data_IF_040064540400
#
_entry.id   IF_040064540400
#
_cell.length_a   1.000
_cell.length_b   1.000
_cell.length_c   1.000
_cell.angle_alpha   90.00
_cell.angle_beta   90.00
_cell.angle_gamma   90.00
#
_symmetry.space_group_name_H-M   'P 1'
#
loop_
_entity.id
_entity.type
_entity.pdbx_description
1 polymer ?
#
# COMPACT_ATOMS: atom_id res chain seq x y z
N UNK A 1 -8.85 -10.97 -12.00
CA UNK A 1 -8.04 -11.20 -10.28
C UNK A 1 -8.45 -9.93 -9.65
N UNK A 2 -7.75 -8.81 -10.21
CA UNK A 2 -7.85 -7.51 -9.69
C UNK A 2 -9.26 -6.72 -9.26
N UNK A 3 -10.42 -6.86 -9.72
CA UNK A 3 -11.88 -6.87 -9.83
C UNK A 3 -12.33 -7.67 -8.42
N UNK A 4 -11.55 -8.83 -8.48
CA UNK A 4 -12.57 -10.02 -7.50
C UNK A 4 -11.38 -9.90 -6.19
N UNK A 5 -10.08 -9.69 -6.63
CA UNK A 5 -9.72 -8.78 -5.05
C UNK A 5 -10.40 -7.46 -4.21
N UNK A 6 -10.66 -6.59 -5.17
CA UNK A 6 -11.53 -5.42 -4.78
C UNK A 6 -13.04 -5.92 -4.17
N UNK A 7 -13.42 -6.86 -4.36
CA UNK A 7 -14.60 -7.45 -4.13
C UNK A 7 -14.43 -8.23 -2.98
N UNK A 8 -13.24 -8.88 -2.53
CA UNK A 8 -12.86 -9.10 -1.42
C UNK A 8 -12.61 -8.56 -0.43
N UNK A 9 -11.79 -7.44 -0.85
CA UNK A 9 -11.75 -6.51 0.09
C UNK A 9 -12.52 -5.80 0.87
N UNK A 10 -13.72 -5.56 -0.20
CA UNK A 10 -15.25 -4.73 0.24
C UNK A 10 -15.95 -5.98 1.35
N UNK A 11 -16.19 -6.94 1.01
CA UNK A 11 -16.52 -8.13 1.66
C UNK A 11 -15.81 -8.66 2.99
N UNK A 12 -14.50 -8.54 3.21
CA UNK A 12 -13.98 -8.60 4.48
C UNK A 12 -13.92 -7.50 5.26
N UNK A 13 -14.42 -6.56 4.78
CA UNK A 13 -14.08 -4.93 5.39
C UNK A 13 -13.71 -4.69 6.68
N UNK A 14 -11.87 -5.41 6.19
CA UNK A 14 -10.41 -5.12 6.75
C UNK A 14 -10.70 -3.40 7.34
N UNK A 15 -10.76 -3.30 8.50
CA UNK A 15 -10.38 -1.87 9.42
C UNK A 15 -9.28 -1.40 9.17
N UNK A 16 -7.72 -2.84 8.85
CA UNK A 16 -6.18 -2.22 9.00
C UNK A 16 -5.65 -3.23 7.71
N UNK A 17 -5.13 -2.10 6.77
CA UNK A 17 -4.48 -3.20 6.03
C UNK A 17 -2.95 -2.97 6.51
N UNK A 18 -2.54 -3.86 6.46
CA UNK A 18 -0.91 -4.23 6.70
C UNK A 18 -0.49 -4.74 5.61
N UNK A 19 0.99 -4.75 6.13
CA UNK A 19 2.00 -5.95 5.47
C UNK A 19 3.71 -5.21 5.44
N UNK A 20 3.90 -5.66 4.40
CA UNK A 20 5.85 -4.82 4.54
C UNK A 20 5.84 -4.40 3.24
N UNK A 21 6.37 -2.89 3.27
CA UNK A 21 6.39 -2.15 2.02
C UNK A 21 4.77 -1.93 1.18
N UNK A 22 4.23 -2.12 1.47
CA UNK A 22 2.54 -1.94 0.68
C UNK A 22 2.27 -0.49 0.33
N UNK A 23 3.00 0.43 1.26
CA UNK A 23 2.57 1.82 0.87
C UNK A 23 3.55 2.56 -0.90
N UNK A 24 4.94 2.05 -0.31
CA UNK A 24 5.73 2.02 -1.69
C UNK A 24 5.90 1.52 -2.61
N UNK A 25 5.38 0.47 -2.70
CA UNK A 25 5.35 -1.21 -3.55
C UNK A 25 4.27 -0.99 -3.98
N UNK A 26 3.31 -2.29 -3.15
CA UNK A 26 1.99 -3.10 -3.60
C UNK A 26 0.78 -2.52 -4.19
N UNK A 27 0.66 -0.97 -3.25
CA UNK A 27 -0.21 -0.41 -3.37
C UNK A 27 0.30 0.78 -5.08
N UNK A 28 0.77 1.47 -4.88
CA UNK A 28 1.14 2.03 -6.23
C UNK A 28 1.31 1.10 -7.73
N UNK A 29 2.00 -0.15 -7.54
CA UNK A 29 2.43 -0.93 -8.48
C UNK A 29 0.93 -1.42 -9.00
N UNK A 30 -0.48 -1.52 -7.86
CA UNK A 30 -1.99 -2.24 -8.07
C UNK A 30 -2.34 -1.45 -9.17
N UNK A 31 -1.92 -0.14 -8.57
CA UNK A 31 -2.99 1.39 -9.22
C UNK A 31 -2.18 1.58 -10.99
N UNK A 32 -1.06 1.34 -10.77
CA UNK A 32 -0.61 1.70 -12.10
C UNK A 32 -0.70 0.96 -12.94
N UNK A 33 -0.93 -0.56 -12.50
CA UNK A 33 -0.99 -1.66 -13.33
C UNK A 33 -2.18 -1.73 -13.86
N UNK A 34 -3.50 -1.36 -13.05
CA UNK A 34 -4.82 -0.60 -13.36
C UNK A 34 -4.79 -0.16 -14.88
N UNK A 35 -3.87 1.35 -14.47
CA UNK A 35 -3.99 2.23 -15.69
C UNK A 35 -3.29 2.04 -16.64
N UNK A 36 -2.53 1.23 -16.57
CA UNK A 36 -2.15 0.66 -17.85
C UNK A 36 -2.81 -0.47 -18.70
N UNK A 37 -3.52 -1.15 -17.92
CA UNK A 37 -4.29 -2.13 -18.46
C UNK A 37 -5.62 -1.43 -19.21
N UNK A 38 -5.84 -0.30 -18.51
CA UNK A 38 -6.86 1.08 -18.88
C UNK A 38 -6.87 1.36 -20.45
N UNK A 39 -5.78 1.25 -20.36
CA UNK A 39 -5.24 1.94 -22.32
C UNK A 39 -6.31 1.07 -23.15
N UNK A 40 -6.85 -0.33 -22.76
CA UNK A 40 -7.48 -0.82 -23.70
C UNK A 40 -9.12 -0.66 -23.42
N UNK A 41 -9.70 0.52 -24.31
CA UNK A 41 -10.92 0.85 -24.38
C UNK A 41 -11.82 -0.51 -24.09
N UNK A 42 -11.38 -1.40 -24.26
CA UNK A 42 -12.74 -2.51 -24.16
C UNK A 42 -12.63 -2.80 -22.61
N UNK A 43 -11.89 -2.42 -22.05
CA UNK A 43 -11.91 -3.28 -20.36
C UNK A 43 -11.78 -1.84 -19.54
N UNK A 44 -11.20 -0.60 -19.93
CA UNK A 44 -10.98 0.30 -18.98
C UNK A 44 -12.55 0.64 -18.37
N UNK A 45 -14.10 1.24 -18.50
CA UNK A 45 -14.99 1.07 -17.73
C UNK A 45 -15.36 0.08 -17.29
N UNK A 46 -14.48 -1.43 -17.08
CA UNK A 46 -14.64 -1.89 -15.97
C UNK A 46 -14.03 -2.29 -14.63
N UNK A 47 -12.46 -1.59 -15.18
CA UNK A 47 -11.44 -1.06 -13.96
C UNK A 47 -11.65 0.36 -13.65
N UNK A 48 -12.37 1.32 -14.23
CA UNK A 48 -12.20 2.54 -13.44
C UNK A 48 -13.26 2.09 -12.11
N UNK A 49 -13.53 1.14 -11.60
CA UNK A 49 -14.47 1.17 -10.22
C UNK A 49 -13.39 0.16 -9.42
N UNK A 50 -12.52 -0.11 -10.21
CA UNK A 50 -11.14 -0.80 -9.05
C UNK A 50 -10.08 0.46 -8.32
N UNK A 51 -10.10 1.19 -8.90
CA UNK A 51 -9.60 2.21 -7.80
C UNK A 51 -10.63 2.57 -6.04
N UNK A 52 -11.97 2.45 -6.47
CA UNK A 52 -12.43 2.38 -5.18
C UNK A 52 -12.66 1.20 -3.66
N UNK A 53 -11.30 1.60 -3.01
CA UNK A 53 -11.32 0.31 -2.04
C UNK A 53 -11.77 0.99 -0.69
N UNK A 54 -12.04 1.96 -0.47
CA UNK A 54 -12.56 2.61 0.72
C UNK A 54 -14.03 2.46 1.14
N UNK A 55 -14.78 2.88 2.24
CA UNK A 55 -15.93 2.42 2.82
C UNK A 55 -16.99 3.68 1.96
N UNK A 56 -16.52 4.52 1.89
CA UNK A 56 -17.10 5.90 1.45
C UNK A 56 -16.97 5.60 -0.12
N UNK A 57 -18.72 5.05 -1.02
CA UNK A 57 -18.90 4.90 -2.54
C UNK A 57 -18.91 5.97 -3.15
N UNK A 58 -17.90 5.86 -3.99
CA UNK A 58 -17.60 6.34 -5.22
C UNK A 58 -16.28 7.26 -5.15
N UNK A 59 -15.80 7.10 -4.12
CA UNK A 59 -14.52 7.79 -3.64
C UNK A 59 -13.45 7.03 -3.64
N UNK A 60 -12.42 7.47 -4.88
CA UNK A 60 -11.20 6.71 -5.30
C UNK A 60 -10.06 6.88 -3.97
N UNK A 61 -9.31 5.55 -3.89
CA UNK A 61 -8.09 5.54 -3.04
C UNK A 61 -7.52 6.74 -3.80
N UNK A 62 -6.57 7.33 -3.14
CA UNK A 62 -5.58 8.76 -3.63
C UNK A 62 -4.24 8.14 -3.27
N UNK A 63 -3.81 8.61 -4.30
CA UNK A 63 -2.10 8.19 -3.91
C UNK A 63 -0.89 9.75 -3.67
N UNK A 64 -0.64 10.01 -2.38
CA UNK A 64 0.45 11.56 -2.58
C UNK A 64 1.72 10.61 -2.35
N UNK A 65 2.85 11.12 -3.26
CA UNK A 65 4.40 11.88 -2.97
C UNK A 65 3.91 12.57 -1.79
N UNK A 66 5.02 12.02 -0.95
CA UNK A 66 4.87 12.94 0.02
C UNK A 66 6.82 12.62 0.39
N UNK A 67 7.01 13.82 0.74
CA UNK A 67 8.93 13.95 1.42
C UNK A 67 8.89 14.12 2.58
N UNK A 68 9.06 13.34 3.80
CA UNK A 68 9.45 13.46 4.70
C UNK A 68 11.35 13.93 5.06
N UNK A 69 11.56 14.90 6.17
CA UNK A 69 12.60 14.97 6.47
C UNK A 69 12.78 15.89 7.97
N UNK A 70 13.81 15.35 8.82
CA UNK A 70 14.00 15.66 10.00
C UNK A 70 15.55 15.29 10.35
N UNK A 71 16.10 15.76 11.17
CA UNK A 71 16.90 15.66 11.69
C UNK A 71 17.62 14.21 12.73
N UNK A 72 16.31 13.61 12.79
CA UNK A 72 16.49 12.19 13.44
C UNK A 72 16.33 11.25 12.56
N UNK A 73 15.67 11.53 11.27
CA UNK A 73 15.23 9.90 10.32
C UNK A 73 15.26 10.37 9.11
N UNK A 74 16.26 11.72 8.68
CA UNK A 74 16.59 11.85 7.65
C UNK A 74 15.97 12.35 6.36
N UNK A 75 16.33 12.72 5.39
CA UNK A 75 15.28 12.84 4.39
C UNK A 75 14.96 11.23 3.44
N UNK A 76 13.34 10.97 3.55
CA UNK A 76 12.98 9.94 2.61
C UNK A 76 11.97 10.60 1.69
N UNK A 77 11.14 9.69 0.88
CA UNK A 77 10.39 9.63 0.01
C UNK A 77 9.43 9.07 0.12
N UNK A 78 8.42 8.94 0.43
CA UNK A 78 6.96 8.09 0.82
C UNK A 78 6.55 8.13 0.33
N UNK A 79 5.53 7.05 -0.28
CA UNK A 79 4.65 7.30 -1.15
C UNK A 79 2.84 7.33 -0.05
N UNK A 80 1.98 8.53 0.59
CA UNK A 80 0.82 8.07 1.50
C UNK A 80 -0.07 7.90 0.77
N UNK A 81 -1.06 6.76 1.26
CA UNK A 81 -2.16 6.10 0.34
C UNK A 81 -3.45 6.68 1.84
N UNK A 82 -4.06 7.16 0.47
CA UNK A 82 -5.88 7.46 1.49
C UNK A 82 -6.87 6.83 0.94
N UNK A 83 -6.91 6.05 1.83
CA UNK A 83 -8.47 4.99 1.53
C UNK A 83 -9.07 5.42 2.89
N UNK A 84 -10.63 6.14 2.12
CA UNK A 84 -11.38 6.61 3.53
C UNK A 84 -12.23 5.30 4.01
N UNK A 85 -12.09 5.62 5.30
CA UNK A 85 -12.63 4.87 6.52
C UNK A 85 -11.75 3.39 6.94
N UNK A 86 -10.57 3.22 6.19
CA UNK A 86 -9.44 2.08 6.50
C UNK A 86 -8.30 2.85 7.19
N UNK A 87 -7.28 2.10 7.86
CA UNK A 87 -6.16 2.29 8.08
C UNK A 87 -5.37 1.69 7.73
N UNK A 88 -4.39 2.35 7.18
CA UNK A 88 -3.04 1.32 6.55
C UNK A 88 -1.98 1.82 7.37
N UNK A 89 -1.38 0.39 7.99
CA UNK A 89 0.00 -0.07 8.94
C UNK A 89 1.12 -0.23 8.20
N UNK A 90 1.81 -0.10 7.56
CA UNK A 90 3.27 -0.77 7.19
C UNK A 90 3.63 -0.75 8.11
N UNK A 91 4.64 -1.85 7.85
CA UNK A 91 5.21 -2.64 8.98
C UNK A 91 7.01 -1.98 8.78
N UNK A 92 7.25 -1.69 6.91
CA UNK A 92 8.82 -1.11 6.58
C UNK A 92 8.67 -0.26 7.31
N UNK A 93 7.91 1.45 7.85
CA UNK A 93 7.88 2.58 7.79
C UNK A 93 8.05 2.13 9.53
N UNK A 94 7.69 1.15 9.99
CA UNK A 94 7.60 0.61 11.67
C UNK A 94 8.41 0.63 12.03
N UNK A 95 9.36 -0.62 10.99
CA UNK A 95 10.57 -0.96 11.25
C UNK A 95 12.21 -0.32 11.46
N UNK A 96 11.81 0.30 10.46
CA UNK A 96 12.59 1.71 10.19
C UNK A 96 12.32 2.81 11.19
N UNK A 97 11.61 2.88 11.78
CA UNK A 97 11.35 4.22 12.92
C UNK A 97 11.86 3.73 14.31
N UNK A 98 11.59 2.30 14.64
CA UNK A 98 11.73 2.15 16.15
C UNK A 98 12.96 1.17 16.71
N UNK A 99 13.24 0.30 15.26
CA UNK A 99 14.49 -0.36 15.28
C UNK A 99 15.69 0.29 15.03
N UNK A 100 16.86 -0.26 15.28
CA UNK A 100 18.72 -0.02 14.35
C UNK A 100 19.08 -1.34 14.00
N UNK A 101 18.25 -2.03 12.86
CA UNK A 101 18.83 -2.56 12.35
C UNK A 101 20.03 -2.44 11.12
N UNK A 102 20.67 -3.43 10.68
CA UNK A 102 21.88 -3.49 9.53
C UNK A 102 21.29 -3.73 8.39
N UNK A 103 20.56 -4.40 8.67
CA UNK A 103 19.06 -4.33 6.89
C UNK A 103 17.33 -4.40 7.25
N UNK A 104 16.93 -3.70 6.63
CA UNK A 104 15.46 -3.62 6.65
C UNK A 104 14.71 -4.46 5.54
N UNK A 105 15.66 -5.78 4.70
CA UNK A 105 14.55 -6.53 4.26
C UNK A 105 13.58 -7.38 4.77
N UNK A 106 12.66 -7.77 4.27
CA UNK A 106 11.63 -8.76 5.14
C UNK A 106 12.18 -9.84 5.31
N UNK A 107 13.56 -10.84 4.77
CA UNK A 107 14.21 -12.01 5.18
C UNK A 107 14.91 -11.26 6.72
N UNK A 108 15.94 -10.53 6.20
CA UNK A 108 16.29 -9.86 7.74
C UNK A 108 15.76 -9.50 9.16
N UNK A 109 14.96 -8.99 8.90
CA UNK A 109 14.13 -8.85 9.94
C UNK A 109 13.06 -9.63 10.30
N UNK A 110 12.64 -10.81 9.66
CA UNK A 110 12.07 -11.83 10.10
C UNK A 110 13.04 -13.31 10.46
N UNK A 111 14.80 -13.21 10.06
CA UNK A 111 15.77 -13.57 10.73
C UNK A 111 16.38 -13.55 12.25
N UNK A 112 16.03 -11.64 12.25
CA UNK A 112 16.24 -11.40 13.67
C UNK A 112 15.04 -11.64 14.50
N UNK A 113 14.02 -11.69 13.96
CA UNK A 113 12.81 -11.53 15.45
C UNK A 113 12.07 -12.85 15.48
N UNK A 114 12.11 -13.52 14.45
CA UNK A 114 11.25 -14.53 14.12
C UNK A 114 12.46 -15.94 14.10
N UNK A 115 13.56 -15.85 13.40
CA UNK A 115 14.88 -16.94 13.34
C UNK A 115 14.18 -17.61 12.07
N UNK A 116 13.38 -17.13 11.31
CA UNK A 116 13.19 -17.65 9.91
C UNK A 116 14.00 -16.85 8.98
N UNK A 117 14.54 -17.95 7.97
CA UNK A 117 15.21 -17.05 7.29
C UNK A 117 14.57 -17.53 5.75
#
# INVERSE_FOLDING_TARGET
>A
MLLKWRVFLQACDADIITGYNVQNFDIPYLLDRVETLAKNKNIKQKLDVFKQWGRVKGAPTKMRETTFQSAAYGKRNNVETTIDGRVIFDMLPYMQRNHKLSSYTLNSVSAEFIGQQ
#
